data_IF_661361644023
#
_entry.id   IF_661361644023
#
_cell.length_a   1.000
_cell.length_b   1.000
_cell.length_c   1.000
_cell.angle_alpha   90.00
_cell.angle_beta   90.00
_cell.angle_gamma   90.00
#
_symmetry.space_group_name_H-M   'P 1'
#
loop_
_entity.id
_entity.type
_entity.pdbx_description
1 polymer ?
#
# COMPACT_ATOMS: atom_id res chain seq x y z
N UNK A 1 -25.59 7.30 1.99
CA UNK A 1 -24.78 6.43 2.20
C UNK A 1 -24.38 5.66 3.78
N UNK A 2 -24.28 4.43 3.37
CA UNK A 2 -23.94 3.40 4.60
C UNK A 2 -23.03 3.01 4.15
N UNK A 3 -21.77 2.98 5.02
CA UNK A 3 -20.53 1.81 4.83
C UNK A 3 -20.41 0.97 5.90
N UNK A 4 -20.30 -0.46 6.45
CA UNK A 4 -19.72 -1.00 6.90
C UNK A 4 -18.46 -0.85 7.72
N UNK A 5 -17.84 -0.92 8.90
CA UNK A 5 -16.70 -0.44 9.71
C UNK A 5 -15.81 -1.31 8.71
N UNK A 6 -15.87 -1.93 8.31
CA UNK A 6 -14.60 -2.24 7.26
C UNK A 6 -14.28 -1.52 5.99
N UNK A 7 -15.55 -1.27 5.07
CA UNK A 7 -15.54 -0.50 4.38
C UNK A 7 -15.26 1.01 4.77
N UNK A 8 -15.51 1.78 5.86
CA UNK A 8 -15.11 2.62 6.56
C UNK A 8 -13.57 3.09 6.98
N UNK A 9 -12.79 1.81 7.12
CA UNK A 9 -11.48 2.17 7.73
C UNK A 9 -10.76 1.76 5.84
N UNK A 10 -11.53 1.13 5.03
CA UNK A 10 -10.36 0.85 4.00
C UNK A 10 -10.71 3.14 3.27
N UNK A 11 -11.71 3.27 3.48
CA UNK A 11 -12.17 4.75 3.42
C UNK A 11 -11.00 5.69 3.52
N UNK A 12 -11.00 5.15 4.73
CA UNK A 12 -9.57 6.24 5.72
C UNK A 12 -8.32 5.88 5.34
N UNK A 13 -7.98 4.65 5.24
CA UNK A 13 -6.57 4.34 4.50
C UNK A 13 -6.57 4.80 3.53
N UNK A 14 -7.58 5.02 2.13
CA UNK A 14 -7.52 5.46 0.66
C UNK A 14 -7.04 6.75 0.91
N UNK A 15 -7.96 7.93 2.23
CA UNK A 15 -7.37 9.28 1.71
C UNK A 15 -6.13 9.31 2.41
N UNK A 16 -5.49 8.33 3.13
CA UNK A 16 -4.16 8.54 4.27
C UNK A 16 -2.89 8.19 2.76
N UNK A 17 -3.36 7.37 1.80
CA UNK A 17 -2.73 6.72 0.46
C UNK A 17 -2.85 8.26 -0.86
N UNK A 18 -3.99 8.68 -0.90
CA UNK A 18 -3.80 9.69 -1.46
C UNK A 18 -3.02 10.90 -0.88
N UNK A 19 -3.07 11.33 0.40
CA UNK A 19 -2.80 12.23 0.85
C UNK A 19 -0.70 11.92 0.50
N UNK A 20 -0.45 10.73 1.21
CA UNK A 20 1.01 10.07 0.85
C UNK A 20 1.55 10.18 -0.48
N UNK A 21 0.65 9.83 -1.64
CA UNK A 21 0.86 9.72 -2.43
C UNK A 21 1.43 11.37 -3.29
N UNK A 22 0.25 12.52 -3.12
CA UNK A 22 0.48 13.85 -2.98
C UNK A 22 1.89 14.26 -2.47
N UNK A 23 1.96 14.04 -1.33
CA UNK A 23 3.24 14.09 -0.43
C UNK A 23 4.88 13.74 -1.44
N UNK A 24 4.41 12.47 -1.95
CA UNK A 24 6.27 11.58 -2.46
C UNK A 24 5.61 12.46 -3.73
N UNK A 25 4.94 13.14 -4.50
CA UNK A 25 4.85 13.86 -6.09
C UNK A 25 5.45 14.82 -5.88
N UNK A 26 5.46 15.99 -4.24
CA UNK A 26 5.77 16.95 -4.34
C UNK A 26 7.62 17.08 -3.92
N UNK A 27 7.90 15.54 -3.69
CA UNK A 27 9.46 15.71 -3.12
C UNK A 27 9.73 15.21 -1.50
N UNK A 28 8.57 15.21 -0.85
CA UNK A 28 8.39 15.49 0.36
C UNK A 28 8.50 14.01 1.04
N UNK A 29 9.59 13.07 1.67
CA UNK A 29 10.21 12.20 2.49
C UNK A 29 9.05 11.67 3.21
N UNK A 30 8.54 10.43 2.66
CA UNK A 30 7.50 9.87 3.57
C UNK A 30 8.33 9.42 4.86
N UNK A 31 6.94 9.81 6.16
CA UNK A 31 6.97 8.90 7.36
C UNK A 31 6.90 7.28 7.41
N UNK A 32 7.09 6.55 8.09
CA UNK A 32 5.93 4.95 8.26
C UNK A 32 4.60 5.07 8.15
N UNK A 33 3.82 5.54 8.58
CA UNK A 33 2.32 5.42 8.43
C UNK A 33 2.08 5.86 6.72
N UNK A 34 2.87 6.98 6.62
CA UNK A 34 2.31 7.46 5.38
C UNK A 34 2.73 6.51 4.12
N UNK A 35 4.14 5.57 4.25
CA UNK A 35 4.38 4.62 3.28
C UNK A 35 3.80 3.31 3.72
N UNK A 36 3.29 3.13 4.97
CA UNK A 36 2.63 2.04 4.93
C UNK A 36 1.19 1.76 3.99
N UNK A 37 0.37 2.89 4.14
CA UNK A 37 -0.61 3.76 3.64
C UNK A 37 -0.72 3.74 2.19
N UNK A 38 0.19 4.50 1.41
CA UNK A 38 0.43 4.30 -0.29
C UNK A 38 0.69 2.64 -0.70
N UNK A 39 1.74 1.58 0.17
CA UNK A 39 1.58 0.63 -0.41
C UNK A 39 0.47 0.44 0.25
N UNK A 40 -0.54 0.06 1.04
CA UNK A 40 -1.79 -0.41 1.36
C UNK A 40 -2.61 -0.32 0.15
N UNK A 41 -2.70 1.42 -0.43
CA UNK A 41 -3.53 1.76 -1.50
C UNK A 41 -3.34 1.01 -2.86
N UNK A 42 -1.96 1.07 -2.58
CA UNK A 42 -1.20 0.26 -3.73
C UNK A 42 -2.00 -0.99 -4.49
N UNK A 43 -1.81 -1.68 -3.22
CA UNK A 43 -2.13 -3.48 -3.26
C UNK A 43 -3.93 -2.83 -3.34
N UNK A 44 -4.28 -2.64 -2.72
CA UNK A 44 -5.80 -2.48 -3.19
C UNK A 44 -6.29 -2.38 -4.47
N UNK A 45 -5.90 -1.36 -5.20
CA UNK A 45 -6.11 -0.57 -6.59
C UNK A 45 -5.39 -2.13 -7.08
N UNK A 46 -4.23 -2.71 -7.03
CA UNK A 46 -3.70 -3.79 -8.31
C UNK A 46 -4.38 -4.91 -8.49
N UNK A 47 -5.13 -4.98 -7.11
CA UNK A 47 -5.95 -6.10 -6.61
C UNK A 47 -7.19 -6.03 -7.80
N UNK A 48 -7.85 -5.18 -7.74
CA UNK A 48 -8.85 -4.61 -8.37
C UNK A 48 -8.84 -4.21 -9.57
N UNK A 49 -8.09 -3.85 -10.56
CA UNK A 49 -7.47 -4.14 -11.55
C UNK A 49 -7.50 -5.59 -11.95
N UNK A 50 -7.17 -6.80 -10.89
CA UNK A 50 -7.34 -7.72 -12.19
C UNK A 50 -6.34 -8.52 -12.94
N UNK A 51 -5.10 -7.78 -13.11
CA UNK A 51 -4.18 -8.47 -14.10
C UNK A 51 -3.05 -8.57 -13.42
N UNK A 52 -3.39 -9.21 -11.85
CA UNK A 52 -2.06 -9.80 -11.22
C UNK A 52 -2.26 -11.03 -10.76
N UNK A 53 -1.79 -11.97 -10.69
CA UNK A 53 -1.63 -12.91 -9.11
C UNK A 53 -1.53 -12.03 -7.65
N UNK A 54 -1.64 -12.88 -6.68
CA UNK A 54 -0.98 -12.64 -5.58
C UNK A 54 0.62 -12.42 -5.54
N UNK A 55 1.59 -13.77 -5.87
CA UNK A 55 2.76 -13.40 -6.15
C UNK A 55 3.13 -12.62 -6.98
N UNK A 56 2.67 -12.39 -8.23
CA UNK A 56 2.85 -10.93 -9.02
C UNK A 56 2.98 -9.75 -8.10
N UNK A 57 1.95 -9.62 -7.70
CA UNK A 57 1.60 -8.17 -6.61
C UNK A 57 2.49 -8.25 -5.69
N UNK A 58 3.07 -9.32 -5.31
CA UNK A 58 3.78 -9.21 -3.63
C UNK A 58 5.21 -8.66 -4.42
N UNK A 59 5.85 -9.13 -6.06
CA UNK A 59 6.74 -9.10 -6.71
C UNK A 59 6.69 -7.37 -6.86
N UNK A 60 5.70 -7.44 -7.36
CA UNK A 60 5.41 -6.01 -8.00
C UNK A 60 5.44 -4.45 -6.67
N UNK A 61 5.01 -4.94 -5.48
CA UNK A 61 5.00 -4.19 -4.75
C UNK A 61 6.66 -3.80 -4.35
N UNK A 62 7.28 -3.98 -4.41
CA UNK A 62 8.77 -3.80 -3.55
C UNK A 62 9.42 -2.76 -4.21
N UNK A 63 8.66 -2.95 -5.76
CA UNK A 63 9.14 -1.45 -6.87
C UNK A 63 8.41 -0.13 -6.82
N UNK A 64 7.38 -0.47 -5.71
CA UNK A 64 6.73 1.27 -5.52
C UNK A 64 7.25 2.00 -4.86
N UNK A 65 7.85 1.54 -3.56
CA UNK A 65 9.07 2.84 -3.33
C UNK A 65 9.95 2.53 -2.80
N UNK A 66 11.30 3.86 -3.06
CA UNK A 66 12.14 3.39 -3.27
C UNK A 66 13.11 4.35 -1.38
N UNK A 67 13.96 3.71 -1.28
CA UNK A 67 14.85 4.59 -0.03
C UNK A 67 14.87 6.01 0.11
N UNK A 68 14.65 6.48 -1.67
CA UNK A 68 14.79 8.14 -2.22
C UNK A 68 13.59 8.13 -1.57
N UNK A 69 12.08 8.09 -1.39
CA UNK A 69 10.95 8.37 -1.32
C UNK A 69 10.88 8.47 0.32
N UNK A 70 11.43 7.88 0.87
CA UNK A 70 11.18 7.68 2.42
C UNK A 70 12.18 8.57 3.73
N UNK A 71 11.80 8.69 4.71
CA UNK A 71 12.55 9.37 5.86
C UNK A 71 13.79 8.21 6.19
N UNK A 72 15.07 8.45 6.57
CA UNK A 72 15.81 7.36 7.28
C UNK A 72 15.50 6.82 8.18
N UNK A 73 15.24 5.46 8.20
CA UNK A 73 15.41 4.56 9.48
C UNK A 73 13.78 3.65 8.75
N UNK A 74 13.14 4.70 7.47
CA UNK A 74 11.67 4.13 7.47
C UNK A 74 11.57 2.56 6.86
N UNK A 75 12.86 2.16 5.88
CA UNK A 75 12.95 1.21 5.15
C UNK A 75 13.12 0.30 5.90
N UNK A 76 13.68 0.07 7.53
CA UNK A 76 14.14 -0.86 8.21
C UNK A 76 12.91 -0.95 9.37
N UNK A 77 12.03 -0.46 9.20
CA UNK A 77 10.59 0.50 10.28
C UNK A 77 9.54 -1.06 9.26
N UNK A 78 9.26 -0.61 7.78
CA UNK A 78 8.57 -1.20 7.20
C UNK A 78 8.98 -2.31 6.75
N UNK A 79 8.88 -3.75 7.35
CA UNK A 79 9.37 -4.70 7.70
C UNK A 79 8.58 -6.06 6.62
N UNK A 80 6.95 -5.57 6.78
CA UNK A 80 5.82 -6.00 6.20
C UNK A 80 5.05 -5.29 6.05
N UNK A 81 4.05 -4.73 4.96
CA UNK A 81 2.81 -4.64 4.74
C UNK A 81 1.60 -5.71 4.63
N UNK A 82 0.88 -6.18 5.29
CA UNK A 82 -0.12 -7.05 5.01
C UNK A 82 -1.69 -6.43 5.28
N UNK A 83 -2.21 -6.58 4.10
CA UNK A 83 -3.71 -6.42 3.99
C UNK A 83 -4.74 -7.23 2.83
N UNK A 84 -6.08 -7.52 3.64
CA UNK A 84 -6.16 -8.03 2.99
C UNK A 84 -7.21 -7.47 1.59
N UNK A 85 -7.30 -7.66 0.53
CA UNK A 85 -7.55 -7.23 -0.78
C UNK A 85 -8.97 -8.30 -1.86
N UNK A 86 -9.39 -7.55 -2.58
CA UNK A 86 -10.37 -8.18 -3.50
C UNK A 86 -9.60 -8.52 -4.49
N UNK A 87 -9.88 -9.18 -4.92
CA UNK A 87 -9.65 -9.90 -6.22
C UNK A 87 -10.54 -10.46 -7.10
N UNK A 88 -10.79 -10.39 -8.74
CA UNK A 88 -11.77 -10.94 -9.40
C UNK A 88 -12.33 -11.85 -8.85
N UNK A 89 -11.56 -13.28 -7.93
CA UNK A 89 -11.66 -14.43 -7.64
C UNK A 89 -12.26 -15.13 -6.26
N UNK A 90 -12.09 -13.13 -5.56
CA UNK A 90 -12.33 -13.26 -4.39
C UNK A 90 -11.40 -12.45 -3.35
N UNK A 91 -11.55 -12.64 -1.88
CA UNK A 91 -10.35 -11.76 -1.14
C UNK A 91 -9.42 -12.64 -0.90
N UNK A 92 -7.99 -11.94 -0.84
CA UNK A 92 -6.89 -12.82 -0.57
C UNK A 92 -5.93 -11.90 0.14
N UNK A 93 -5.55 -12.53 1.61
CA UNK A 93 -4.31 -11.66 1.92
C UNK A 93 -3.14 -11.65 1.46
N UNK A 94 -3.01 -10.27 0.89
CA UNK A 94 -1.65 -10.19 0.51
C UNK A 94 -0.15 -9.65 1.91
N UNK A 95 1.08 -10.01 1.67
CA UNK A 95 1.95 -9.34 2.41
C UNK A 95 2.80 -9.06 1.77
N UNK A 96 2.87 -8.33 1.42
CA UNK A 96 4.60 -7.25 1.12
C UNK A 96 5.72 -7.24 2.37
N UNK A 97 6.73 -8.00 1.53
CA UNK A 97 8.00 -8.19 2.75
C UNK A 97 8.80 -7.37 2.43
N UNK A 98 9.35 -6.47 3.39
CA UNK A 98 10.77 -5.44 3.16
C UNK A 98 10.35 -5.14 1.66
N UNK A 99 9.17 -4.53 1.62
CA UNK A 99 8.65 -3.65 0.48
C UNK A 99 9.53 -2.44 0.22
N UNK A 100 10.61 -1.87 0.90
CA UNK A 100 11.25 -0.56 0.39
C UNK A 100 12.87 -0.63 0.39
N UNK A 101 13.21 -1.13 -0.59
CA UNK A 101 14.66 -1.41 -1.13
C UNK A 101 15.76 -0.22 -1.39
#
# INVERSE_FOLDING_TARGET
>A
MRLSPSEQEKLLLSVAGMVARDRRARGVKLNEPEAVALLSCWVLEAARDGDRTVEQLMQAGREVLTRDDVMEGVPELVDEVQIEATFPDGRKLVTLHQPIQ
#
